data_IF_758180254695
#
_entry.id   IF_758180254695
#
_cell.length_a   1.000
_cell.length_b   1.000
_cell.length_c   1.000
_cell.angle_alpha   90.00
_cell.angle_beta   90.00
_cell.angle_gamma   90.00
#
_symmetry.space_group_name_H-M   'P 1'
#
loop_
_entity.id
_entity.type
_entity.pdbx_description
1 polymer ?
#
# COMPACT_ATOMS: atom_id res chain seq x y z
N UNK A 1 3.12 -17.45 27.71
CA UNK A 1 4.60 -17.80 26.20
C UNK A 1 5.92 -17.36 26.87
N UNK A 2 6.60 -19.07 26.33
CA UNK A 2 8.28 -19.14 26.88
C UNK A 2 8.75 -19.12 25.59
N UNK A 3 9.58 -18.68 24.94
CA UNK A 3 10.31 -19.00 23.21
C UNK A 3 11.48 -18.53 23.71
N UNK A 4 11.93 -19.01 23.40
CA UNK A 4 13.48 -19.13 22.78
C UNK A 4 14.48 -17.50 22.79
N UNK A 5 13.68 -16.56 22.37
CA UNK A 5 13.85 -14.93 22.18
C UNK A 5 12.99 -14.15 23.32
N UNK A 6 12.00 -14.77 24.22
CA UNK A 6 10.84 -13.26 24.52
C UNK A 6 10.32 -14.54 25.19
N UNK A 7 10.16 -13.71 26.43
CA UNK A 7 9.20 -14.81 27.15
C UNK A 7 8.48 -13.94 27.77
N UNK A 8 6.85 -14.30 28.15
CA UNK A 8 5.65 -13.63 28.37
C UNK A 8 4.99 -13.75 29.35
N UNK A 9 4.83 -13.46 30.72
CA UNK A 9 4.29 -14.00 31.78
C UNK A 9 3.15 -12.77 31.95
N UNK A 10 1.89 -13.10 32.18
CA UNK A 10 0.47 -12.09 32.33
C UNK A 10 0.90 -10.98 31.32
N UNK A 11 1.27 -11.00 30.33
CA UNK A 11 1.26 -9.87 29.26
C UNK A 11 -0.05 -9.01 29.07
N UNK A 12 -0.33 -7.94 29.91
CA UNK A 12 -1.61 -7.32 29.55
C UNK A 12 -1.60 -6.42 27.98
N UNK A 13 -3.02 -6.03 27.41
CA UNK A 13 -3.31 -4.93 26.50
C UNK A 13 -4.73 -4.98 26.85
N UNK A 14 -4.64 -3.86 27.17
CA UNK A 14 -5.88 -3.07 27.58
C UNK A 14 -5.85 -1.65 27.28
N UNK A 15 -7.14 -0.61 26.92
CA UNK A 15 -8.29 -1.17 26.80
C UNK A 15 -8.15 -2.61 25.60
N UNK A 16 -9.27 -3.26 25.84
CA UNK A 16 -9.88 -4.78 24.76
C UNK A 16 -10.46 -4.33 23.66
N UNK A 17 -10.25 -4.25 22.60
CA UNK A 17 -10.45 -4.13 21.05
C UNK A 17 -12.34 -4.21 21.45
N UNK A 18 -12.80 -3.14 20.88
CA UNK A 18 -14.91 -3.38 20.68
C UNK A 18 -15.01 -4.70 19.70
N UNK A 19 -13.88 -4.62 18.75
CA UNK A 19 -14.39 -5.28 17.47
C UNK A 19 -14.12 -6.68 17.59
N UNK A 20 -14.93 -7.82 16.87
CA UNK A 20 -15.00 -9.16 16.77
C UNK A 20 -14.52 -9.35 15.49
N UNK A 21 -14.06 -10.77 15.56
CA UNK A 21 -13.19 -11.32 16.68
C UNK A 21 -11.95 -10.45 17.23
N UNK A 22 -11.34 -9.75 16.10
CA UNK A 22 -10.23 -8.71 16.71
C UNK A 22 -10.29 -7.49 15.70
N UNK A 23 -9.52 -6.49 15.79
CA UNK A 23 -9.41 -5.23 14.79
C UNK A 23 -8.42 -6.23 13.36
N UNK A 24 -9.05 -5.19 12.54
CA UNK A 24 -8.31 -6.16 11.23
C UNK A 24 -7.21 -5.43 11.61
N UNK A 25 -6.19 -6.95 11.22
CA UNK A 25 -4.83 -7.12 11.41
C UNK A 25 -4.15 -6.78 9.68
N UNK A 26 -3.26 -5.43 9.95
CA UNK A 26 -2.79 -5.19 8.53
C UNK A 26 -1.27 -5.45 8.55
N UNK A 27 -0.76 -6.29 7.62
CA UNK A 27 0.60 -6.88 8.10
C UNK A 27 1.48 -5.78 6.80
N UNK A 28 2.53 -5.22 6.90
CA UNK A 28 3.19 -4.38 6.03
C UNK A 28 4.34 -4.81 5.74
N UNK A 29 4.78 -4.76 4.18
CA UNK A 29 6.07 -5.40 3.80
C UNK A 29 6.10 -6.27 2.51
N UNK A 30 6.86 -6.21 1.71
CA UNK A 30 7.13 -7.24 0.69
C UNK A 30 7.80 -8.42 0.21
N UNK A 31 8.48 -8.91 1.30
CA UNK A 31 9.19 -9.85 2.04
C UNK A 31 8.51 -11.59 1.52
N UNK A 32 9.09 -12.28 0.50
CA UNK A 32 8.44 -13.10 -0.36
C UNK A 32 8.59 -14.33 0.92
N UNK A 33 10.13 -14.29 1.05
CA UNK A 33 10.07 -16.11 2.10
C UNK A 33 9.11 -15.59 3.51
N UNK A 34 9.02 -14.55 4.13
CA UNK A 34 8.42 -14.67 5.28
C UNK A 34 7.44 -14.06 5.56
N UNK A 35 7.82 -12.87 5.38
CA UNK A 35 6.56 -11.61 5.46
C UNK A 35 5.20 -12.23 4.90
N UNK A 36 5.44 -12.31 3.21
CA UNK A 36 3.92 -12.93 2.76
C UNK A 36 3.45 -14.07 3.12
N UNK A 37 4.55 -15.51 3.79
CA UNK A 37 4.02 -16.13 4.68
C UNK A 37 3.25 -15.90 5.81
N UNK A 38 3.24 -15.34 6.52
CA UNK A 38 2.88 -14.52 7.87
C UNK A 38 1.80 -14.03 7.30
N UNK A 39 1.58 -13.03 6.27
CA UNK A 39 0.17 -12.54 5.83
C UNK A 39 -0.63 -13.54 5.28
N UNK A 40 -0.14 -14.61 4.65
CA UNK A 40 -0.95 -15.25 4.38
C UNK A 40 -1.29 -16.25 5.54
N UNK A 41 -1.00 -16.25 6.21
CA UNK A 41 -1.41 -17.11 7.81
C UNK A 41 -2.55 -16.51 8.48
N UNK A 42 -1.63 -14.83 8.85
CA UNK A 42 -2.60 -14.32 10.02
C UNK A 42 -2.91 -12.93 9.56
N UNK A 43 -3.15 -12.40 8.52
CA UNK A 43 -3.50 -10.73 8.46
C UNK A 43 -4.89 -10.72 7.47
N UNK A 44 -5.70 -9.99 7.86
CA UNK A 44 -6.94 -9.57 7.21
C UNK A 44 -6.65 -8.73 5.76
N UNK A 45 -5.35 -8.08 6.17
CA UNK A 45 -4.91 -7.20 5.12
C UNK A 45 -3.02 -6.94 4.46
N UNK A 46 -2.93 -6.97 3.58
CA UNK A 46 -1.59 -6.62 3.07
C UNK A 46 -1.19 -5.62 2.50
N UNK A 47 -0.13 -5.41 3.37
CA UNK A 47 0.32 -3.78 2.27
C UNK A 47 1.94 -3.87 1.52
N UNK A 48 2.26 -3.71 0.94
CA UNK A 48 3.41 -3.61 -0.20
C UNK A 48 3.34 -2.94 -1.23
N UNK A 49 4.71 -2.45 -1.59
CA UNK A 49 4.93 -1.52 -2.59
C UNK A 49 5.80 -2.23 -3.89
N UNK A 50 5.85 -1.19 -4.90
CA UNK A 50 6.21 -1.74 -6.14
C UNK A 50 5.70 -0.91 -7.41
N UNK A 51 6.36 -1.08 -8.71
CA UNK A 51 5.49 -0.65 -9.38
C UNK A 51 4.44 -1.76 -10.29
N UNK A 52 3.64 -1.45 -10.97
CA UNK A 52 2.59 -2.71 -11.19
C UNK A 52 2.86 -3.67 -11.29
N UNK A 53 4.30 -4.51 -12.27
CA UNK A 53 4.47 -5.81 -12.30
C UNK A 53 5.12 -6.44 -11.10
N UNK A 54 5.69 -5.39 -10.47
CA UNK A 54 6.58 -6.17 -9.51
C UNK A 54 5.29 -5.96 -8.20
N UNK A 55 4.86 -5.47 -7.69
CA UNK A 55 3.09 -5.52 -7.37
C UNK A 55 2.61 -6.82 -7.14
N UNK A 56 2.35 -7.09 -8.71
CA UNK A 56 1.64 -8.49 -9.13
C UNK A 56 2.18 -9.53 -8.74
N UNK A 57 3.81 -9.29 -9.40
CA UNK A 57 4.83 -10.71 -8.46
C UNK A 57 4.48 -10.84 -7.32
N UNK A 58 4.11 -9.42 -6.32
CA UNK A 58 4.07 -10.28 -4.80
C UNK A 58 2.69 -10.78 -4.42
N UNK A 59 1.94 -10.48 -5.32
CA UNK A 59 0.65 -10.58 -5.00
C UNK A 59 0.36 -12.38 -5.47
N UNK A 60 1.36 -12.49 -6.48
CA UNK A 60 1.17 -14.29 -7.06
C UNK A 60 1.73 -15.05 -5.81
N UNK A 61 2.91 -14.28 -5.50
CA UNK A 61 3.67 -15.07 -4.03
C UNK A 61 2.70 -15.03 -2.75
N UNK A 62 1.98 -14.10 -2.49
CA UNK A 62 1.16 -14.08 -1.63
C UNK A 62 -0.06 -15.23 -1.85
N UNK A 63 -0.11 -15.07 -2.94
CA UNK A 63 -2.02 -16.05 -3.96
C UNK A 63 -1.03 -17.85 -3.16
N UNK A 64 0.12 -18.05 -3.70
CA UNK A 64 0.85 -19.34 -3.35
C UNK A 64 0.85 -19.94 -2.16
N UNK A 65 1.52 -18.29 -1.24
CA UNK A 65 1.43 -18.98 -0.16
C UNK A 65 -0.05 -19.13 0.78
N UNK A 66 -1.14 -18.81 0.72
CA UNK A 66 -2.37 -19.08 0.53
C UNK A 66 -2.42 -20.86 0.56
N UNK A 67 -2.55 -20.66 -1.01
CA UNK A 67 -2.54 -22.42 -1.45
C UNK A 67 -2.13 -23.27 -0.35
N UNK A 68 -0.74 -22.63 -0.28
CA UNK A 68 0.01 -23.84 1.08
C UNK A 68 -0.70 -23.90 2.19
N UNK A 69 -1.42 -23.04 2.51
CA UNK A 69 -2.22 -23.14 4.09
C UNK A 69 -3.37 -23.19 4.42
N UNK A 70 -3.48 -23.41 2.94
CA UNK A 70 -5.35 -23.55 2.80
C UNK A 70 -6.09 -22.32 3.06
N UNK A 71 -6.28 -21.47 2.55
CA UNK A 71 -6.35 -20.43 3.10
C UNK A 71 -7.04 -19.58 1.70
N UNK A 72 -8.47 -19.01 1.31
CA UNK A 72 -8.44 -18.20 0.36
C UNK A 72 -7.73 -16.89 0.38
N UNK A 73 -7.25 -16.85 -0.73
CA UNK A 73 -6.56 -15.55 -1.12
C UNK A 73 -7.43 -14.25 -1.24
N UNK A 74 -8.65 -14.46 -1.47
CA UNK A 74 -9.78 -13.18 -1.62
C UNK A 74 -10.16 -12.48 -0.54
N UNK A 75 -9.77 -13.41 0.62
CA UNK A 75 -9.98 -12.97 2.43
C UNK A 75 -9.68 -11.59 2.33
N UNK A 76 -7.71 -11.45 1.95
CA UNK A 76 -7.02 -10.14 2.39
C UNK A 76 -7.05 -9.37 1.39
N UNK A 77 -7.34 -8.35 1.75
CA UNK A 77 -7.37 -7.00 1.22
C UNK A 77 -6.10 -6.63 0.46
N UNK A 78 -5.62 -6.66 -0.28
CA UNK A 78 -4.39 -6.21 -0.87
C UNK A 78 -4.30 -4.89 -1.04
N UNK A 79 -3.25 -4.24 -0.72
CA UNK A 79 -2.84 -2.65 -0.57
C UNK A 79 -1.74 -2.11 -0.98
N UNK A 80 -1.59 -1.13 -1.53
CA UNK A 80 -0.23 -0.21 -1.39
C UNK A 80 -0.26 1.01 -0.74
N UNK A 81 1.24 1.42 -0.82
CA UNK A 81 1.85 2.88 0.14
C UNK A 81 2.52 2.94 -0.85
N UNK A 82 2.22 4.47 -1.58
CA UNK A 82 2.92 4.96 -2.21
C UNK A 82 2.64 7.07 -2.31
N UNK A 83 3.87 7.29 -2.46
CA UNK A 83 3.63 8.90 -2.65
C UNK A 83 3.14 9.17 -4.07
N UNK A 84 2.34 10.33 -3.10
CA UNK A 84 1.20 11.15 -4.26
C UNK A 84 1.87 12.51 -4.55
N UNK A 85 1.70 12.85 -5.73
CA UNK A 85 1.94 14.56 -6.58
C UNK A 85 1.19 14.97 -7.28
N UNK A 86 0.36 15.34 -7.22
CA UNK A 86 -0.52 16.33 -8.00
C UNK A 86 -0.63 17.29 -8.33
N UNK A 87 -0.42 17.93 -9.84
CA UNK A 87 -0.79 19.35 -10.52
C UNK A 87 -1.82 19.29 -11.51
N UNK A 88 -2.56 20.49 -12.04
CA UNK A 88 -3.56 20.56 -12.54
C UNK A 88 -3.27 20.33 -14.11
N UNK A 89 -1.49 20.37 -14.50
CA UNK A 89 -0.58 20.61 -15.55
C UNK A 89 0.22 19.80 -15.62
N UNK A 90 0.89 18.90 -16.36
CA UNK A 90 1.90 18.62 -16.52
C UNK A 90 3.28 19.25 -16.72
N UNK A 91 3.43 20.63 -16.63
CA UNK A 91 4.41 21.35 -16.96
C UNK A 91 4.83 21.70 -15.57
N UNK A 92 3.66 21.93 -14.36
CA UNK A 92 3.73 22.16 -13.13
C UNK A 92 3.93 20.94 -12.14
N UNK A 93 3.92 20.29 -12.74
CA UNK A 93 4.37 18.29 -12.41
C UNK A 93 6.28 18.36 -12.46
N UNK A 94 6.62 18.70 -13.99
CA UNK A 94 8.13 18.85 -14.34
C UNK A 94 8.75 19.97 -13.62
N UNK A 95 7.98 20.98 -13.37
CA UNK A 95 8.96 22.02 -12.82
C UNK A 95 8.88 22.22 -11.16
N UNK A 96 8.07 21.35 -10.75
CA UNK A 96 8.49 21.05 -9.25
C UNK A 96 9.57 20.20 -8.80
N UNK A 97 10.06 19.02 -10.19
CA UNK A 97 11.24 18.67 -9.70
C UNK A 97 10.98 16.83 -9.23
N UNK A 98 11.65 16.50 -8.44
CA UNK A 98 11.67 15.74 -7.92
C UNK A 98 11.21 16.06 -6.07
N UNK A 99 9.84 15.57 -5.20
CA UNK A 99 9.53 15.82 -4.14
C UNK A 99 9.93 14.29 -3.03
N UNK A 100 10.68 13.41 -4.08
CA UNK A 100 10.45 12.23 -2.92
C UNK A 100 11.11 12.03 -1.67
N UNK A 101 10.21 11.52 -0.43
CA UNK A 101 10.64 11.84 1.06
C UNK A 101 11.87 10.67 0.71
N UNK A 102 12.12 9.88 -0.10
CA UNK A 102 13.57 8.67 -0.07
C UNK A 102 14.56 9.47 -0.85
N UNK A 103 14.52 10.73 -1.91
CA UNK A 103 15.41 11.39 -2.40
C UNK A 103 15.66 11.17 -4.10
N UNK A 104 14.78 10.23 -4.21
CA UNK A 104 14.69 9.39 -5.59
C UNK A 104 14.83 10.42 -6.46
N UNK A 105 15.56 10.26 -7.80
CA UNK A 105 15.45 11.14 -8.76
C UNK A 105 13.85 10.96 -9.83
N UNK A 106 13.95 12.56 -10.28
CA UNK A 106 12.93 12.72 -10.46
C UNK A 106 12.06 11.89 -11.51
N UNK A 107 12.56 11.50 -12.67
CA UNK A 107 11.95 10.35 -13.36
C UNK A 107 11.58 8.83 -12.89
N UNK A 108 12.56 8.67 -11.83
CA UNK A 108 11.93 7.38 -11.59
C UNK A 108 11.11 7.38 -10.29
N UNK A 109 10.62 8.24 -9.76
CA UNK A 109 10.27 9.05 -8.69
C UNK A 109 8.74 9.04 -9.39
N UNK A 110 8.46 9.58 -10.31
CA UNK A 110 7.28 9.86 -11.61
C UNK A 110 6.90 7.84 -11.62
N UNK A 111 7.92 7.31 -12.44
CA UNK A 111 7.34 6.48 -12.86
C UNK A 111 7.12 5.64 -11.88
N UNK A 112 7.24 5.44 -10.44
CA UNK A 112 7.00 4.50 -9.47
C UNK A 112 6.32 5.39 -8.73
N UNK A 113 5.64 5.88 -8.74
CA UNK A 113 4.88 6.54 -7.88
C UNK A 113 3.45 7.85 -8.49
N UNK A 114 2.50 7.95 -7.54
CA UNK A 114 1.31 8.53 -8.02
C UNK A 114 1.53 9.83 -8.52
N UNK A 115 2.20 10.61 -9.27
CA UNK A 115 2.84 11.54 -9.45
C UNK A 115 2.53 12.22 -10.89
N UNK A 116 1.63 13.44 -11.38
CA UNK A 116 1.25 13.56 -12.66
C UNK A 116 0.34 14.49 -12.04
N UNK A 117 -0.41 14.17 -13.63
CA UNK A 117 -2.31 15.01 -13.57
C UNK A 117 -3.12 14.23 -13.30
N UNK A 118 -4.05 14.74 -12.34
CA UNK A 118 -5.39 13.96 -12.58
C UNK A 118 -5.63 12.83 -13.22
N UNK A 119 -5.59 13.24 -14.24
CA UNK A 119 -5.82 11.70 -15.68
C UNK A 119 -4.52 11.10 -15.59
N UNK A 120 -3.26 11.17 -15.28
CA UNK A 120 -2.20 10.56 -15.16
C UNK A 120 -2.47 9.55 -14.05
N UNK A 121 -2.87 10.21 -12.92
CA UNK A 121 -2.98 9.50 -11.64
C UNK A 121 -4.29 8.38 -11.36
N UNK A 122 -5.31 8.62 -12.20
CA UNK A 122 -6.42 8.08 -12.20
C UNK A 122 -5.36 6.69 -13.08
N UNK A 123 -5.08 6.62 -14.18
CA UNK A 123 -4.57 5.69 -15.35
C UNK A 123 -3.43 4.70 -14.14
N UNK A 124 -2.41 5.28 -13.17
CA UNK A 124 -2.08 4.67 -12.64
C UNK A 124 -2.13 3.68 -11.26
N UNK A 125 -3.91 4.77 -11.01
CA UNK A 125 -4.63 3.80 -10.11
C UNK A 125 -5.34 2.68 -10.23
N UNK A 126 -5.75 2.52 -11.71
CA UNK A 126 -6.56 1.71 -12.86
C UNK A 126 -5.91 0.44 -12.77
N UNK A 127 -4.20 0.87 -13.18
CA UNK A 127 -3.41 -0.15 -13.24
C UNK A 127 -2.95 -1.35 -12.20
N UNK A 128 -3.23 -0.72 -10.59
CA UNK A 128 -2.71 -1.68 -9.93
C UNK A 128 -4.49 -2.19 -9.32
N UNK A 129 -5.83 -1.33 -9.32
CA UNK A 129 -6.78 -2.07 -9.56
C UNK A 129 -6.83 -3.38 -10.51
N UNK A 130 -6.90 -3.05 -11.70
CA UNK A 130 -7.01 -4.32 -12.27
C UNK A 130 -6.12 -5.09 -12.03
N UNK A 131 -5.31 -5.31 -11.51
CA UNK A 131 -4.63 -6.30 -10.79
C UNK A 131 -4.55 -6.74 -9.19
N UNK A 132 -5.92 -6.37 -9.06
CA UNK A 132 -6.60 -6.81 -7.34
C UNK A 132 -6.09 -6.15 -6.35
N UNK A 133 -5.44 -4.69 -6.59
CA UNK A 133 -5.38 -3.91 -5.39
C UNK A 133 -6.75 -3.46 -5.31
N UNK A 134 -7.14 -3.25 -3.47
CA UNK A 134 -8.42 -2.55 -3.45
C UNK A 134 -7.82 -1.24 -1.90
N UNK A 135 -6.94 -0.93 -2.19
CA UNK A 135 -6.44 -0.32 -1.51
C UNK A 135 -5.41 0.81 -1.34
N UNK A 136 -5.47 2.01 -1.10
CA UNK A 136 -3.96 2.95 -1.17
C UNK A 136 -4.29 3.78 -0.38
N UNK A 137 -2.96 3.88 0.29
CA UNK A 137 -2.44 4.73 1.45
C UNK A 137 -1.46 5.97 0.73
N UNK A 138 -2.05 6.73 0.60
CA UNK A 138 -0.74 8.10 0.00
C UNK A 138 -0.12 9.06 0.86
N UNK A 139 0.94 9.32 0.67
CA UNK A 139 1.48 9.90 1.29
C UNK A 139 1.57 11.33 -0.26
N UNK A 140 1.38 12.31 0.79
CA UNK A 140 1.22 13.89 0.25
C UNK A 140 2.75 14.66 0.10
N UNK A 141 3.60 14.11 -0.99
CA UNK A 141 4.93 14.31 -1.15
C UNK A 141 4.93 16.70 -1.28
N UNK A 142 3.77 17.42 -1.16
CA UNK A 142 3.51 18.55 -1.02
C UNK A 142 3.60 18.77 0.48
N UNK A 143 3.24 18.25 1.45
CA UNK A 143 3.30 18.23 2.87
C UNK A 143 3.98 19.65 3.19
N UNK A 144 3.84 20.96 3.52
CA UNK A 144 1.92 20.77 4.70
C UNK A 144 1.14 21.72 3.44
N UNK A 145 1.41 21.30 2.17
CA UNK A 145 0.31 22.07 1.06
C UNK A 145 -0.82 21.29 0.94
N UNK A 146 -2.06 21.18 0.58
CA UNK A 146 -2.97 20.56 0.64
C UNK A 146 -3.20 20.50 -0.92
N UNK A 147 -2.93 21.13 -1.98
CA UNK A 147 -3.63 20.52 -3.31
C UNK A 147 -3.42 19.47 -3.80
N UNK A 148 -2.57 19.10 -3.66
CA UNK A 148 -2.44 17.37 -4.29
C UNK A 148 -3.03 16.49 -3.20
N UNK A 149 -3.65 16.81 -2.27
CA UNK A 149 -4.46 16.28 -1.23
C UNK A 149 -6.17 16.44 -2.16
N UNK A 150 -6.39 17.51 -2.42
CA UNK A 150 -7.76 17.89 -2.86
C UNK A 150 -7.98 17.45 -4.18
N UNK A 151 -6.70 17.09 -5.42
CA UNK A 151 -6.67 16.77 -6.77
C UNK A 151 -7.22 15.10 -6.11
N UNK A 152 -6.28 14.42 -5.36
CA UNK A 152 -6.82 13.18 -4.71
C UNK A 152 -7.62 12.77 -4.58
N UNK A 153 -8.69 13.70 -3.85
CA UNK A 153 -9.97 13.31 -3.61
C UNK A 153 -11.10 13.76 -4.87
N UNK A 154 -10.69 14.05 -5.82
CA UNK A 154 -11.20 14.50 -7.12
C UNK A 154 -11.11 13.21 -7.93
N UNK A 155 -9.78 12.32 -8.41
CA UNK A 155 -9.42 11.46 -8.92
C UNK A 155 -10.39 10.39 -8.30
N UNK A 156 -10.05 10.04 -6.65
CA UNK A 156 -10.94 8.72 -5.96
C UNK A 156 -12.40 9.32 -6.08
N UNK A 157 -12.76 10.05 -6.06
CA UNK A 157 -14.58 10.18 -6.70
C UNK A 157 -14.75 9.59 -8.09
N UNK A 158 -13.94 9.72 -8.66
CA UNK A 158 -14.43 9.47 -10.29
C UNK A 158 -14.10 7.55 -10.62
N UNK A 159 -13.26 7.29 -9.59
CA UNK A 159 -13.07 5.96 -9.30
C UNK A 159 -13.88 4.98 -8.92
N UNK A 160 -14.93 5.50 -8.00
CA UNK A 160 -15.68 4.53 -7.01
C UNK A 160 -17.01 4.06 -8.73
#
# INVERSE_FOLDING_TARGET
>A
YQGRHFTLDGAQCDPKPLQQPHPEVLIGGGGERLTLRVVARHADASNFGGKPHEWQHKAEVLQQHCRDVGRDYDEIRKTISCEVFIRETEQEVLDAGSRSFWGEPAESWRAGNLVGTPEQVAEKIRAYVDLGCTGFYPWCSDYPDTETLRLFAAVAAELR
#
